data_IF_349860062821
#
_entry.id   IF_349860062821
#
_cell.length_a   1.000
_cell.length_b   1.000
_cell.length_c   1.000
_cell.angle_alpha   90.00
_cell.angle_beta   90.00
_cell.angle_gamma   90.00
#
_symmetry.space_group_name_H-M   'P 1'
#
loop_
_entity.id
_entity.type
_entity.pdbx_description
1 polymer ?
#
# COMPACT_ATOMS: atom_id res chain seq x y z
N UNK A 1 -18.48 -1.01 -11.42
CA UNK A 1 -18.85 -2.15 -10.35
C UNK A 1 -17.60 -3.19 -10.25
N UNK A 2 -16.74 -2.16 -9.07
CA UNK A 2 -15.34 -3.17 -9.16
C UNK A 2 -15.27 -4.52 -8.91
N UNK A 3 -14.89 -5.44 -9.28
CA UNK A 3 -14.58 -6.75 -9.13
C UNK A 3 -14.36 -7.05 -7.93
N UNK A 4 -14.22 -8.43 -7.54
CA UNK A 4 -13.52 -9.18 -6.75
C UNK A 4 -11.80 -9.13 -7.17
N UNK A 5 -11.32 -9.13 -8.42
CA UNK A 5 -9.99 -9.55 -8.79
C UNK A 5 -9.18 -8.30 -8.48
N UNK A 6 -10.23 -6.81 -9.18
CA UNK A 6 -9.82 -5.51 -9.23
C UNK A 6 -9.60 -5.03 -7.53
N UNK A 7 -10.07 -5.59 -6.46
CA UNK A 7 -9.84 -5.54 -5.24
C UNK A 7 -8.43 -6.25 -4.76
N UNK A 8 -8.12 -7.30 -5.02
CA UNK A 8 -7.28 -8.31 -4.99
C UNK A 8 -5.77 -7.30 -5.49
N UNK A 9 -6.10 -6.76 -6.51
CA UNK A 9 -5.07 -5.80 -7.20
C UNK A 9 -4.54 -4.59 -6.82
N UNK A 10 -5.56 -4.23 -6.05
CA UNK A 10 -5.61 -3.01 -5.13
C UNK A 10 -4.73 -3.06 -3.56
N UNK A 11 -5.53 -4.00 -3.04
CA UNK A 11 -4.62 -4.94 -1.94
C UNK A 11 -3.25 -5.66 -2.11
N UNK A 12 -2.80 -6.07 -3.24
CA UNK A 12 -1.43 -6.38 -3.62
C UNK A 12 -0.67 -5.18 -4.02
N UNK A 13 -1.12 -4.11 -4.85
CA UNK A 13 -0.62 -3.01 -4.89
C UNK A 13 0.01 -2.03 -3.80
N UNK A 14 -1.10 -1.60 -3.06
CA UNK A 14 -1.14 -1.25 -1.52
C UNK A 14 0.14 -1.85 -0.75
N UNK A 15 0.04 -3.02 -0.46
CA UNK A 15 0.75 -4.05 0.36
C UNK A 15 2.43 -3.69 -0.40
N UNK A 16 2.68 -3.84 -1.18
CA UNK A 16 3.74 -3.94 -2.61
C UNK A 16 4.40 -2.49 -2.11
N UNK A 17 3.59 -0.95 -2.36
CA UNK A 17 3.74 -0.05 -2.00
C UNK A 17 4.31 0.42 -0.72
N UNK A 18 3.76 -0.48 0.20
CA UNK A 18 3.85 -0.32 1.73
C UNK A 18 5.02 -0.60 2.30
N UNK A 19 5.02 -1.97 1.74
CA UNK A 19 6.67 -3.02 1.60
C UNK A 19 7.93 -2.56 0.93
N UNK A 20 7.72 -1.65 -0.07
CA UNK A 20 8.92 -1.38 -0.96
C UNK A 20 9.75 -0.17 -0.39
N UNK A 21 9.23 0.72 0.75
CA UNK A 21 10.11 2.09 1.48
C UNK A 21 10.82 1.37 2.80
N UNK A 22 11.72 0.40 2.35
CA UNK A 22 13.21 0.48 2.86
C UNK A 22 14.27 0.71 2.26
N UNK A 23 15.36 1.70 2.57
CA UNK A 23 14.82 2.64 4.14
C UNK A 23 14.50 3.99 4.25
N UNK A 24 13.71 3.73 5.23
CA UNK A 24 13.56 5.26 6.24
C UNK A 24 13.56 6.64 5.88
N UNK A 25 14.01 7.52 4.43
CA UNK A 25 14.11 8.42 4.31
C UNK A 25 12.95 9.21 3.14
N UNK A 26 11.82 8.21 3.01
CA UNK A 26 11.13 8.75 1.65
C UNK A 26 9.94 9.10 2.27
N UNK A 27 9.38 10.48 1.84
CA UNK A 27 7.98 10.91 2.57
C UNK A 27 6.86 9.93 2.40
N UNK A 28 5.97 10.46 3.02
CA UNK A 28 4.69 9.18 2.43
C UNK A 28 4.08 9.75 1.37
N UNK A 29 3.86 11.48 0.94
CA UNK A 29 3.46 11.16 -0.58
C UNK A 29 4.02 10.19 -1.53
N UNK A 30 5.19 10.02 -1.47
CA UNK A 30 5.63 8.97 -2.60
C UNK A 30 4.73 7.80 -2.40
N UNK A 31 4.31 6.83 -1.66
CA UNK A 31 3.68 6.11 -1.40
C UNK A 31 2.04 6.24 -2.52
N UNK A 32 1.50 7.46 -1.82
CA UNK A 32 -0.12 7.32 -2.36
C UNK A 32 0.47 7.96 -3.91
N UNK A 33 1.55 9.07 -4.44
CA UNK A 33 1.47 9.32 -5.93
C UNK A 33 1.86 7.79 -6.54
N UNK A 34 2.50 6.98 -6.15
CA UNK A 34 2.67 5.70 -6.54
C UNK A 34 1.48 4.85 -6.81
N UNK A 35 0.27 4.64 -6.03
CA UNK A 35 -0.41 4.02 -6.18
C UNK A 35 -1.72 5.01 -7.20
N UNK A 36 -1.45 6.00 -6.84
CA UNK A 36 -2.23 6.59 -7.87
C UNK A 36 -1.85 7.02 -9.05
N UNK A 37 -0.28 6.91 -9.86
CA UNK A 37 0.15 6.87 -10.64
C UNK A 37 -0.48 5.15 -11.37
N UNK A 38 -0.69 4.66 -10.69
CA UNK A 38 -0.86 2.98 -11.36
C UNK A 38 -1.98 3.17 -12.47
N UNK A 39 -2.38 3.02 -13.30
CA UNK A 39 -3.67 3.04 -13.96
C UNK A 39 -4.65 1.63 -13.99
N UNK A 40 -4.29 0.16 -13.72
CA UNK A 40 -4.80 -0.52 -12.54
C UNK A 40 -5.73 -0.27 -11.61
N UNK A 41 -5.43 0.78 -10.66
CA UNK A 41 -5.67 1.30 -9.86
C UNK A 41 -6.85 2.86 -9.57
N UNK A 42 -6.90 3.18 -11.09
CA UNK A 42 -7.97 3.83 -11.18
C UNK A 42 -9.19 4.32 -11.01
N UNK A 43 -9.71 3.27 -11.05
CA UNK A 43 -10.86 2.98 -10.11
C UNK A 43 -10.80 3.37 -9.03
N UNK A 44 -9.78 3.10 -8.19
CA UNK A 44 -9.80 3.17 -6.68
C UNK A 44 -9.44 4.79 -6.69
N UNK A 45 -9.68 5.52 -7.36
CA UNK A 45 -8.95 6.86 -7.13
C UNK A 45 -9.55 7.59 -5.67
N UNK A 46 -10.81 7.90 -5.76
CA UNK A 46 -11.74 8.50 -5.27
C UNK A 46 -11.14 7.76 -3.27
N UNK A 47 -11.33 6.67 -3.12
CA UNK A 47 -10.79 5.43 -2.06
C UNK A 47 -9.01 6.66 -1.67
N UNK A 48 -7.64 6.13 -2.62
CA UNK A 48 -7.14 7.12 -2.46
C UNK A 48 -6.57 8.22 -2.41
N UNK A 49 -7.97 9.20 -2.28
CA UNK A 49 -7.94 10.78 -1.82
C UNK A 49 -8.48 10.78 -0.42
N UNK A 50 -9.15 9.66 -0.13
CA UNK A 50 -9.43 9.78 1.22
C UNK A 50 -8.34 9.66 2.29
N UNK A 51 -7.37 8.70 2.09
CA UNK A 51 -5.89 8.51 2.52
C UNK A 51 -5.67 9.81 3.22
N UNK A 52 -4.93 10.02 4.88
CA UNK A 52 -4.48 11.21 5.45
C UNK A 52 -3.22 10.43 5.29
N UNK A 53 -1.90 11.52 5.11
CA UNK A 53 -0.77 11.18 5.50
C UNK A 53 -0.36 10.29 6.62
N UNK A 54 -0.83 10.89 7.69
CA UNK A 54 -0.31 9.79 9.08
C UNK A 54 -1.22 8.47 8.83
N UNK A 55 -2.38 8.35 8.20
CA UNK A 55 -2.74 6.83 7.99
C UNK A 55 -1.53 6.09 7.32
N UNK A 56 -1.26 6.33 6.13
CA UNK A 56 -0.06 6.00 5.48
C UNK A 56 0.47 5.38 6.16
N UNK A 57 1.41 6.20 6.90
CA UNK A 57 2.37 6.59 7.70
C UNK A 57 2.35 5.19 8.84
N UNK A 58 1.84 5.22 9.32
CA UNK A 58 0.92 4.17 10.46
C UNK A 58 1.20 2.61 9.78
N UNK A 59 0.27 2.44 8.75
CA UNK A 59 0.17 1.24 7.75
C UNK A 59 1.42 1.28 7.48
N UNK A 60 2.64 1.98 7.06
CA UNK A 60 3.71 1.59 6.47
C UNK A 60 4.21 0.79 7.77
N UNK A 61 4.40 1.62 9.37
CA UNK A 61 5.32 0.77 10.24
C UNK A 61 4.25 0.03 10.66
N UNK A 62 3.19 -0.46 10.62
CA UNK A 62 2.47 -1.40 10.84
C UNK A 62 3.02 -2.93 10.14
N UNK A 63 3.03 -2.67 8.47
CA UNK A 63 3.31 -3.44 7.67
C UNK A 63 5.21 -4.06 7.68
N UNK A 64 5.70 -2.57 8.71
CA UNK A 64 7.51 -2.58 8.61
C UNK A 64 7.48 -3.89 9.74
N UNK A 65 6.75 -4.28 10.60
CA UNK A 65 6.71 -4.20 12.19
C UNK A 65 5.92 -6.47 12.14
N UNK A 66 5.12 -6.39 10.75
CA UNK A 66 4.51 -7.17 11.20
C UNK A 66 4.30 -8.03 10.33
N UNK A 67 4.19 -7.05 8.85
CA UNK A 67 4.08 -7.61 7.23
C UNK A 67 5.11 -9.16 6.93
N UNK A 68 6.69 -8.85 7.81
CA UNK A 68 7.48 -9.97 7.73
C UNK A 68 7.31 -11.55 8.58
N UNK A 69 6.23 -11.33 9.38
CA UNK A 69 5.83 -12.77 9.87
C UNK A 69 5.33 -13.46 9.23
N UNK A 70 4.36 -13.23 7.97
CA UNK A 70 3.99 -14.39 6.78
C UNK A 70 5.06 -15.04 6.36
N UNK A 71 6.77 -14.39 5.94
CA UNK A 71 7.39 -15.62 5.47
C UNK A 71 7.88 -16.08 6.68
N UNK A 72 7.90 -15.80 8.10
CA UNK A 72 9.29 -16.55 8.79
C UNK A 72 8.25 -18.00 9.34
N UNK A 73 6.83 -18.29 8.60
CA UNK A 73 6.13 -19.68 9.04
C UNK A 73 5.91 -20.39 8.69
N UNK A 74 6.90 -20.57 7.32
CA UNK A 74 7.44 -22.03 5.96
C UNK A 74 9.09 -22.26 6.94
N UNK A 75 9.20 -22.81 7.94
CA UNK A 75 10.36 -23.55 8.09
C UNK A 75 10.26 -24.83 9.23
#
# INVERSE_FOLDING_TARGET
METHQDLLAFQVALLEALNAHYPIDHPTNEILSRLKADPQLASFEVYLNTFEDRMVEVAAELVKKWGQRLEASEN
#
